data_IF_308493772939
#
_entry.id   IF_308493772939
#
_cell.length_a   1.000
_cell.length_b   1.000
_cell.length_c   1.000
_cell.angle_alpha   90.00
_cell.angle_beta   90.00
_cell.angle_gamma   90.00
#
_symmetry.space_group_name_H-M   'P 1'
#
loop_
_entity.id
_entity.type
_entity.pdbx_description
1 polymer ?
#
# COMPACT_ATOMS: atom_id res chain seq x y z
N UNK A 1 51.16 -19.30 20.08
CA UNK A 1 52.40 -19.48 18.61
C UNK A 1 51.80 -18.63 17.31
N UNK A 2 53.04 -18.02 17.60
CA UNK A 2 53.09 -17.47 15.79
C UNK A 2 52.13 -16.94 14.74
N UNK A 3 51.75 -15.27 14.56
CA UNK A 3 52.60 -14.77 13.81
C UNK A 3 52.54 -14.96 11.98
N UNK A 4 51.84 -14.54 11.31
CA UNK A 4 52.65 -13.85 10.21
C UNK A 4 51.64 -12.45 9.64
N UNK A 5 52.58 -10.90 9.49
CA UNK A 5 51.87 -10.27 8.86
C UNK A 5 52.64 -10.46 7.73
N UNK A 6 52.42 -10.06 6.75
CA UNK A 6 53.05 -9.05 5.18
C UNK A 6 51.88 -8.35 4.28
N UNK A 7 52.52 -6.83 4.84
CA UNK A 7 52.32 -6.09 3.99
C UNK A 7 52.68 -6.07 2.53
N UNK A 8 52.44 -5.60 1.80
CA UNK A 8 53.42 -5.25 0.15
C UNK A 8 52.33 -3.24 0.28
N UNK A 9 53.23 -2.42 0.02
CA UNK A 9 52.83 -1.49 -0.30
C UNK A 9 53.30 -0.49 -2.33
N UNK A 10 53.00 0.43 -2.22
CA UNK A 10 53.57 0.92 -3.76
C UNK A 10 53.00 0.45 -5.27
N UNK A 11 53.17 1.37 -6.10
CA UNK A 11 53.71 2.69 -6.50
C UNK A 11 52.93 3.17 -7.58
N UNK A 12 52.86 4.42 -7.73
CA UNK A 12 52.36 5.27 -8.64
C UNK A 12 53.24 4.97 -10.20
N UNK A 13 52.19 5.76 -11.30
CA UNK A 13 52.33 5.98 -12.30
C UNK A 13 51.77 7.36 -13.12
N UNK A 14 52.25 8.23 -12.92
CA UNK A 14 52.34 9.53 -14.08
C UNK A 14 52.84 9.57 -15.00
N UNK A 15 51.48 10.71 -15.71
CA UNK A 15 51.60 10.60 -17.12
C UNK A 15 50.22 11.83 -17.72
N UNK A 16 51.02 12.70 -17.59
CA UNK A 16 51.49 13.79 -19.00
C UNK A 16 50.60 14.66 -19.80
N UNK A 17 50.28 15.88 -19.57
CA UNK A 17 49.22 16.56 -20.62
C UNK A 17 50.12 16.35 -22.19
N UNK A 18 48.93 16.47 -23.10
CA UNK A 18 49.19 17.03 -24.50
C UNK A 18 48.48 18.05 -25.18
N UNK A 19 48.26 19.13 -24.90
CA UNK A 19 47.19 20.25 -25.67
C UNK A 19 47.84 20.35 -27.04
N UNK A 20 46.59 20.04 -27.86
CA UNK A 20 46.44 20.48 -29.26
C UNK A 20 46.20 21.52 -29.89
N UNK A 21 46.01 22.84 -30.15
CA UNK A 21 45.51 23.95 -30.13
C UNK A 21 45.54 23.21 -31.67
N UNK A 22 44.16 23.89 -32.28
CA UNK A 22 43.73 24.04 -34.10
C UNK A 22 42.86 24.32 -33.79
N UNK A 23 42.47 25.47 -34.85
CA UNK A 23 42.07 26.52 -35.50
C UNK A 23 40.86 26.19 -36.21
N UNK A 24 39.59 26.90 -36.04
CA UNK A 24 39.06 26.93 -37.80
C UNK A 24 38.12 26.14 -37.87
N UNK A 25 36.69 27.23 -38.38
CA UNK A 25 35.54 26.74 -39.03
C UNK A 25 34.45 26.17 -39.03
N UNK A 26 33.75 27.34 -38.67
CA UNK A 26 32.01 27.46 -39.66
C UNK A 26 31.02 26.57 -38.12
N UNK A 27 30.13 27.67 -38.76
CA UNK A 27 28.80 27.15 -37.68
C UNK A 27 27.92 25.75 -37.92
N UNK A 28 27.87 24.81 -37.31
CA UNK A 28 26.49 23.79 -37.13
C UNK A 28 26.61 23.98 -36.09
N UNK A 29 24.53 24.64 -36.18
CA UNK A 29 23.90 24.50 -34.78
C UNK A 29 23.40 23.13 -34.22
N UNK A 30 24.27 21.79 -34.55
CA UNK A 30 23.70 20.89 -33.91
C UNK A 30 22.84 20.98 -32.63
N UNK A 31 21.76 20.39 -32.28
CA UNK A 31 20.83 20.61 -31.26
C UNK A 31 21.28 20.06 -30.70
N UNK A 32 21.80 21.22 -29.35
CA UNK A 32 22.50 20.41 -27.92
C UNK A 32 21.85 19.39 -27.47
N UNK A 33 22.29 17.85 -27.31
CA UNK A 33 21.45 17.06 -26.84
C UNK A 33 20.88 17.19 -25.34
N UNK A 34 19.83 16.47 -24.78
CA UNK A 34 18.86 17.20 -23.22
C UNK A 34 19.78 16.61 -22.72
N UNK A 35 20.14 17.42 -21.50
CA UNK A 35 20.91 17.31 -20.19
C UNK A 35 21.01 15.60 -19.81
N UNK A 36 21.43 15.10 -19.63
CA UNK A 36 21.66 13.49 -19.64
C UNK A 36 21.56 13.29 -18.17
N UNK A 37 20.29 12.85 -17.52
CA UNK A 37 19.58 13.03 -16.19
C UNK A 37 20.78 12.89 -15.21
N UNK A 38 21.37 13.55 -14.00
CA UNK A 38 21.06 13.39 -13.10
C UNK A 38 21.34 11.97 -12.68
N UNK A 39 22.33 11.70 -12.21
CA UNK A 39 22.63 10.22 -11.61
C UNK A 39 21.99 10.23 -9.79
N UNK A 40 21.42 9.95 -9.79
CA UNK A 40 20.44 10.07 -8.62
C UNK A 40 18.93 9.78 -8.47
N UNK A 41 18.04 10.51 -9.35
CA UNK A 41 16.93 10.59 -9.68
C UNK A 41 16.42 9.50 -10.11
N UNK A 42 15.20 8.60 -9.31
CA UNK A 42 14.58 7.70 -10.10
C UNK A 42 13.47 8.55 -11.20
N UNK A 43 13.59 7.78 -12.36
CA UNK A 43 12.27 8.40 -13.26
C UNK A 43 10.80 7.72 -12.92
N UNK A 44 9.59 8.59 -13.51
CA UNK A 44 8.80 8.26 -13.30
C UNK A 44 8.37 7.01 -14.05
N UNK A 45 7.56 5.89 -13.80
CA UNK A 45 7.40 4.42 -14.13
C UNK A 45 6.90 5.29 -16.22
N UNK A 46 7.45 4.09 -16.70
CA UNK A 46 7.51 4.20 -18.33
C UNK A 46 5.94 3.59 -18.69
N UNK A 47 4.60 4.54 -19.04
CA UNK A 47 3.63 4.51 -19.35
C UNK A 47 3.60 4.74 -20.93
N UNK A 48 3.73 3.65 -21.79
CA UNK A 48 3.78 3.60 -23.64
C UNK A 48 2.24 4.34 -23.79
N UNK A 49 1.20 3.85 -23.32
CA UNK A 49 0.22 4.51 -23.91
C UNK A 49 -0.84 5.34 -22.69
N UNK A 50 0.32 6.15 -21.87
CA UNK A 50 -0.64 6.90 -21.27
C UNK A 50 0.62 7.70 -20.74
N UNK A 51 0.28 8.34 -18.94
CA UNK A 51 1.21 9.54 -18.47
C UNK A 51 1.21 8.85 -16.70
N UNK A 52 2.68 9.03 -16.46
CA UNK A 52 2.40 8.99 -15.08
C UNK A 52 3.17 10.53 -14.11
N UNK A 53 2.51 10.69 -13.47
CA UNK A 53 2.68 12.44 -13.01
C UNK A 53 3.07 12.00 -11.46
N UNK A 54 4.05 12.45 -11.08
CA UNK A 54 4.50 12.52 -9.38
C UNK A 54 3.48 13.15 -8.62
N UNK A 55 2.77 12.76 -8.07
CA UNK A 55 1.62 13.62 -6.98
C UNK A 55 1.98 14.17 -5.81
N UNK A 56 3.08 13.64 -5.13
CA UNK A 56 3.66 14.08 -4.05
C UNK A 56 4.82 13.06 -3.79
N UNK A 57 5.52 13.63 -2.74
CA UNK A 57 6.81 12.85 -2.09
C UNK A 57 7.83 12.67 -2.91
N UNK A 58 8.68 11.68 -2.56
CA UNK A 58 10.16 11.73 -3.43
C UNK A 58 10.19 10.61 -4.43
N UNK A 59 10.96 10.46 -5.53
CA UNK A 59 11.54 9.41 -6.18
C UNK A 59 13.10 9.14 -6.41
N UNK A 60 13.54 10.04 -4.71
CA UNK A 60 15.27 9.99 -5.08
C UNK A 60 15.16 8.64 -4.76
N UNK A 61 16.36 7.91 -4.84
CA UNK A 61 16.57 6.56 -4.77
C UNK A 61 17.52 6.32 -3.45
N UNK A 62 18.36 7.09 -2.63
CA UNK A 62 18.69 7.48 -1.72
C UNK A 62 17.52 7.04 -0.55
N UNK A 63 17.24 6.22 0.21
CA UNK A 63 16.04 5.96 1.68
C UNK A 63 16.04 7.24 2.53
N UNK A 64 18.04 7.37 2.72
CA UNK A 64 18.09 8.72 3.74
C UNK A 64 17.35 9.89 3.34
N UNK A 65 17.79 9.95 2.41
CA UNK A 65 16.89 11.59 1.73
C UNK A 65 15.36 11.68 1.25
N UNK A 66 14.82 10.49 0.85
CA UNK A 66 13.56 9.99 0.75
C UNK A 66 12.71 9.98 1.47
N UNK A 67 13.21 9.22 2.80
CA UNK A 67 12.23 8.78 3.54
C UNK A 67 11.99 9.67 4.45
N UNK A 68 10.61 9.73 5.12
CA UNK A 68 10.59 10.72 6.11
C UNK A 68 8.91 11.37 5.97
N UNK A 69 8.52 11.57 7.33
CA UNK A 69 7.21 11.95 7.88
C UNK A 69 7.20 13.88 7.45
N UNK A 70 7.07 14.52 6.23
CA UNK A 70 6.84 15.97 6.25
C UNK A 70 5.84 16.29 5.71
N UNK A 71 4.75 17.05 6.70
CA UNK A 71 3.31 17.43 5.86
C UNK A 71 4.05 18.98 4.94
N UNK A 72 3.65 18.81 3.74
CA UNK A 72 3.93 20.10 2.95
C UNK A 72 2.64 20.96 2.13
N UNK A 73 2.63 21.87 1.26
CA UNK A 73 1.81 22.68 0.72
C UNK A 73 2.00 22.44 -0.37
N UNK A 74 3.42 22.25 -0.60
CA UNK A 74 3.99 22.08 -1.90
C UNK A 74 4.27 20.38 -1.85
N UNK A 75 3.43 19.76 -2.45
CA UNK A 75 3.24 18.19 -2.60
C UNK A 75 5.26 17.50 -2.75
N UNK A 76 5.94 18.15 -3.65
CA UNK A 76 7.15 17.36 -3.50
C UNK A 76 8.17 17.97 -2.47
N UNK A 77 7.53 18.68 -1.39
CA UNK A 77 8.78 18.89 -0.60
C UNK A 77 7.80 17.80 0.73
N UNK A 78 7.29 17.02 0.45
CA UNK A 78 6.46 16.54 1.72
C UNK A 78 7.15 14.75 1.66
N UNK A 79 6.94 14.11 2.39
CA UNK A 79 8.14 13.28 2.69
C UNK A 79 7.26 11.78 3.01
N UNK A 80 7.42 10.74 2.64
CA UNK A 80 6.38 9.37 3.40
C UNK A 80 7.49 8.82 3.79
N UNK A 81 6.86 7.35 4.65
CA UNK A 81 7.48 6.50 5.29
C UNK A 81 7.97 5.88 4.44
N UNK A 82 8.11 4.17 5.10
CA UNK A 82 8.79 3.03 4.13
C UNK A 82 7.64 2.12 3.73
N UNK A 83 6.54 1.83 4.73
CA UNK A 83 6.15 0.95 4.54
C UNK A 83 4.10 1.57 3.92
N UNK A 84 3.73 1.38 3.45
CA UNK A 84 2.07 2.00 3.05
C UNK A 84 0.99 0.34 2.81
N UNK A 85 0.34 -0.03 3.52
CA UNK A 85 -0.40 -1.04 3.08
C UNK A 85 -1.80 -1.03 2.07
N UNK A 86 -2.43 0.32 2.73
CA UNK A 86 -3.25 0.82 2.27
C UNK A 86 -3.77 2.02 1.64
N UNK A 87 -4.19 2.34 0.40
CA UNK A 87 -4.59 3.67 -0.28
C UNK A 87 -6.04 3.56 -0.64
N UNK A 88 -6.78 4.73 -0.73
CA UNK A 88 -7.92 4.52 -1.38
C UNK A 88 -7.87 6.42 -1.45
N UNK A 89 -8.71 6.37 -2.70
CA UNK A 89 -8.83 7.75 -3.55
C UNK A 89 -10.55 8.40 -3.49
N UNK A 90 -10.71 9.36 -2.53
CA UNK A 90 -12.20 9.63 -2.49
C UNK A 90 -12.88 10.40 -3.91
N UNK A 91 -13.98 10.64 -3.51
CA UNK A 91 -14.73 11.20 -5.37
C UNK A 91 -13.92 12.14 -5.47
N UNK A 92 -13.56 13.08 -4.46
CA UNK A 92 -13.36 14.63 -4.61
C UNK A 92 -11.89 14.49 -5.35
N UNK A 93 -11.14 13.04 -5.43
CA UNK A 93 -9.79 13.05 -5.85
C UNK A 93 -8.36 13.17 -4.77
N UNK A 94 -9.44 13.14 -3.23
CA UNK A 94 -8.41 13.54 -2.50
C UNK A 94 -8.03 11.46 -1.95
N UNK A 95 -6.29 11.34 -1.52
CA UNK A 95 -5.71 10.32 -1.53
C UNK A 95 -5.25 10.22 -0.54
N UNK A 96 -6.11 9.52 0.51
CA UNK A 96 -5.38 8.69 1.71
C UNK A 96 -4.83 7.30 1.63
N UNK A 97 -3.52 7.63 2.46
CA UNK A 97 -2.48 6.47 2.82
C UNK A 97 -2.30 6.24 3.94
N UNK A 98 -2.07 4.92 4.26
CA UNK A 98 -0.58 4.90 5.75
C UNK A 98 0.15 4.47 5.44
N UNK A 99 0.99 5.21 6.41
CA UNK A 99 2.41 5.93 6.29
C UNK A 99 2.71 5.63 7.87
N UNK A 100 4.19 4.66 7.10
CA UNK A 100 4.72 3.62 8.72
C UNK A 100 6.53 4.98 8.53
N UNK A 101 6.65 5.16 10.01
CA UNK A 101 7.72 5.56 9.94
C UNK A 101 8.78 5.32 9.57
N UNK A 102 9.79 5.92 8.90
CA UNK A 102 11.76 5.64 8.36
C UNK A 102 12.41 5.02 9.51
N UNK A 103 12.87 3.76 9.64
CA UNK A 103 13.69 3.18 10.13
C UNK A 103 14.72 4.15 11.31
N UNK A 104 14.84 5.05 10.70
CA UNK A 104 15.60 6.16 11.79
C UNK A 104 14.68 6.75 12.90
N UNK A 105 13.54 6.83 12.35
CA UNK A 105 11.93 6.97 13.21
C UNK A 105 11.35 5.95 13.79
N UNK A 106 12.06 5.20 14.29
CA UNK A 106 11.31 3.81 15.01
C UNK A 106 10.70 4.15 15.85
N UNK A 107 10.66 5.56 16.76
CA UNK A 107 9.88 5.65 17.75
C UNK A 107 8.30 6.60 17.64
N UNK A 108 8.17 6.17 16.29
CA UNK A 108 7.06 6.94 15.70
C UNK A 108 5.69 6.30 15.27
N UNK A 109 4.79 6.28 15.36
CA UNK A 109 3.67 5.44 15.44
C UNK A 109 3.32 5.66 14.01
N UNK A 110 2.91 4.49 13.46
CA UNK A 110 1.99 4.61 12.08
C UNK A 110 1.28 5.83 11.91
N UNK A 111 0.97 6.73 10.99
CA UNK A 111 -0.16 7.58 10.26
C UNK A 111 -0.83 7.16 9.31
N UNK A 112 -2.47 7.86 9.17
CA UNK A 112 -2.71 8.03 7.90
C UNK A 112 -2.79 9.44 7.49
N UNK A 113 -2.10 9.51 5.91
CA UNK A 113 -1.75 10.41 5.56
C UNK A 113 -2.69 10.86 4.31
N UNK A 114 -3.15 12.21 4.38
CA UNK A 114 -3.87 12.87 3.28
C UNK A 114 -3.13 13.78 1.69
N UNK A 115 -3.38 13.25 0.44
CA UNK A 115 -2.93 14.53 -0.18
C UNK A 115 -4.04 14.99 -0.97
N UNK A 116 -4.73 16.22 -0.37
CA UNK A 116 -5.90 17.12 -1.33
C UNK A 116 -5.41 17.31 -2.55
N UNK A 117 -6.73 17.33 -3.47
CA UNK A 117 -6.97 18.02 -4.68
C UNK A 117 -6.00 18.79 -5.00
N UNK A 118 -5.21 19.71 -4.14
CA UNK A 118 -4.57 20.61 -4.48
C UNK A 118 -3.01 21.03 -4.56
N UNK A 119 -2.88 19.55 -3.99
CA UNK A 119 -1.61 18.31 -3.74
C UNK A 119 -1.37 18.96 -2.63
N UNK A 120 -1.61 19.79 -1.77
CA UNK A 120 -1.54 19.65 0.10
C UNK A 120 -1.03 18.46 0.03
N UNK A 121 -0.46 18.06 1.28
CA UNK A 121 -0.16 16.74 2.29
C UNK A 121 0.01 17.11 3.58
N UNK A 122 -1.09 16.20 4.36
CA UNK A 122 -1.06 16.30 5.84
C UNK A 122 -1.26 15.06 6.42
N UNK A 123 -1.12 14.93 7.92
CA UNK A 123 -1.24 14.23 8.49
C UNK A 123 -3.03 13.89 9.27
N UNK A 124 -3.55 13.21 8.93
CA UNK A 124 -4.69 13.25 9.30
C UNK A 124 -4.86 12.74 10.70
N UNK A 125 -4.00 11.41 10.66
CA UNK A 125 -4.08 11.03 12.27
C UNK A 125 -3.04 10.09 12.61
N UNK A 126 -2.31 10.04 13.68
CA UNK A 126 -0.94 9.57 14.36
C UNK A 126 -1.04 8.78 15.63
N UNK A 127 -0.74 8.03 15.66
CA UNK A 127 0.40 7.63 17.18
C UNK A 127 -1.02 6.50 17.73
N UNK A 128 -0.90 6.32 19.01
CA UNK A 128 -1.71 5.18 19.70
C UNK A 128 -3.12 5.66 20.26
N UNK A 129 -3.49 4.19 20.28
CA UNK A 129 -5.06 4.71 20.46
C UNK A 129 -5.04 4.50 22.39
N UNK A 130 -5.75 5.08 22.45
CA UNK A 130 -5.89 5.17 24.39
C UNK A 130 -6.49 3.92 24.56
N UNK A 131 -6.43 3.71 26.13
CA UNK A 131 -7.26 2.48 26.54
C UNK A 131 -8.86 2.86 26.63
N UNK A 132 -9.72 1.67 26.71
CA UNK A 132 -10.99 1.41 27.02
C UNK A 132 -11.62 3.27 27.53
N UNK A 133 -11.94 4.08 27.17
CA UNK A 133 -13.36 4.63 27.85
C UNK A 133 -12.40 6.56 27.55
N UNK A 134 -11.57 6.55 26.69
CA UNK A 134 -10.70 8.17 26.83
C UNK A 134 -11.08 7.92 25.31
N UNK A 135 -11.05 9.13 25.06
CA UNK A 135 -11.21 9.95 23.43
C UNK A 135 -9.99 9.77 22.63
N UNK A 136 -10.52 8.70 21.63
CA UNK A 136 -9.43 7.71 20.75
C UNK A 136 -8.99 8.95 19.77
N UNK A 137 -7.66 9.41 20.34
CA UNK A 137 -6.64 10.40 19.39
C UNK A 137 -5.65 9.85 18.26
N UNK A 138 -5.77 8.67 18.42
CA UNK A 138 -4.87 8.36 17.74
C UNK A 138 -4.27 6.54 17.12
N UNK A 139 -3.98 6.06 16.03
CA UNK A 139 -4.19 4.73 15.97
C UNK A 139 -2.65 4.14 15.86
N UNK A 140 -3.12 2.50 16.18
CA UNK A 140 -1.93 1.37 16.69
C UNK A 140 -1.24 1.27 15.27
N UNK A 141 -2.19 0.76 14.89
CA UNK A 141 -1.36 -0.07 13.19
C UNK A 141 -2.77 -0.11 11.98
N UNK A 142 -2.58 1.20 11.64
CA UNK A 142 -3.96 1.37 10.09
C UNK A 142 -3.55 0.46 9.33
N UNK A 143 -4.55 -0.09 8.51
CA UNK A 143 -3.96 -1.15 7.70
C UNK A 143 -5.03 -1.07 6.42
N UNK A 144 -6.20 -0.82 6.67
CA UNK A 144 -7.06 -0.71 5.84
C UNK A 144 -7.68 0.63 5.79
N UNK A 145 -8.24 1.03 4.51
CA UNK A 145 -9.00 2.49 4.36
C UNK A 145 -9.53 2.61 3.37
N UNK A 146 -11.38 2.88 3.29
CA UNK A 146 -12.30 3.23 2.92
C UNK A 146 -13.10 4.17 3.09
N UNK A 147 -13.31 4.95 1.87
CA UNK A 147 -14.02 6.53 1.95
C UNK A 147 -15.67 6.26 1.35
N UNK A 148 -16.37 6.94 2.31
CA UNK A 148 -17.67 6.84 1.84
C UNK A 148 -18.41 8.49 2.21
N UNK A 149 -19.13 9.61 1.64
CA UNK A 149 -19.61 10.51 1.79
C UNK A 149 -18.53 11.12 2.43
N UNK A 150 -17.80 11.40 2.43
CA UNK A 150 -16.86 12.42 2.68
C UNK A 150 -16.17 11.70 3.92
N UNK A 151 -16.57 10.53 4.55
CA UNK A 151 -15.91 10.09 5.68
C UNK A 151 -15.07 8.89 5.62
N UNK A 152 -13.81 9.27 6.12
CA UNK A 152 -12.84 8.55 6.20
C UNK A 152 -13.02 7.43 7.24
N UNK A 153 -12.99 6.53 7.05
CA UNK A 153 -12.66 4.12 7.59
C UNK A 153 -11.27 3.77 7.68
N UNK A 154 -11.13 3.17 8.91
CA UNK A 154 -9.70 2.88 8.99
C UNK A 154 -10.21 1.61 10.20
N UNK A 155 -9.33 0.52 9.30
CA UNK A 155 -9.35 -0.41 10.27
C UNK A 155 -7.97 -0.39 10.64
N UNK A 156 -7.90 -0.73 12.00
CA UNK A 156 -6.80 -0.67 12.94
C UNK A 156 -6.15 -2.08 13.93
N UNK A 157 -5.21 -2.14 13.93
CA UNK A 157 -4.94 -3.46 14.32
C UNK A 157 -4.54 -4.29 13.59
N UNK A 158 -4.25 -4.25 12.12
CA UNK A 158 -3.83 -4.93 10.93
C UNK A 158 -2.84 -5.51 11.63
N UNK A 159 -2.67 -6.88 10.57
CA UNK A 159 -0.95 -7.84 10.41
C UNK A 159 0.51 -6.39 9.91
N UNK A 160 0.93 -6.56 10.54
CA UNK A 160 2.22 -5.75 9.90
C UNK A 160 2.92 -6.79 8.46
N UNK A 161 2.92 -6.55 7.25
CA UNK A 161 2.63 -6.65 6.57
C UNK A 161 4.18 -7.68 5.72
N UNK A 162 4.09 -8.80 6.58
CA UNK A 162 5.12 -9.86 6.24
C UNK A 162 4.54 -11.05 5.12
N UNK A 163 3.79 -9.84 4.12
CA UNK A 163 4.15 -10.37 2.59
C UNK A 163 5.37 -10.43 1.73
N UNK A 164 6.09 -10.10 2.75
CA UNK A 164 7.46 -10.58 1.92
C UNK A 164 8.06 -11.74 1.84
N UNK A 165 7.56 -12.62 2.96
CA UNK A 165 8.19 -14.04 2.95
C UNK A 165 7.59 -14.83 1.47
N UNK A 166 8.37 -15.50 1.16
CA UNK A 166 7.79 -15.79 -0.59
C UNK A 166 7.29 -17.27 -0.12
N UNK A 167 5.74 -17.07 0.41
CA UNK A 167 5.09 -18.90 1.19
C UNK A 167 3.82 -17.90 1.05
N UNK A 168 2.83 -17.71 -0.34
CA UNK A 168 1.61 -17.21 -0.39
C UNK A 168 0.30 -18.12 0.50
N UNK A 169 1.14 -19.04 0.31
CA UNK A 169 0.17 -20.65 1.14
C UNK A 169 0.34 -20.51 2.26
N UNK A 170 1.46 -20.10 2.88
CA UNK A 170 2.18 -20.76 4.71
C UNK A 170 1.34 -19.46 5.46
N UNK A 171 0.82 -19.95 5.95
CA UNK A 171 0.76 -19.50 7.59
C UNK A 171 0.92 -18.05 7.80
N UNK A 172 -0.15 -17.35 7.76
CA UNK A 172 0.86 -15.69 8.38
C UNK A 172 1.22 -16.42 9.46
N UNK A 173 2.81 -16.23 10.06
CA UNK A 173 3.36 -16.18 11.40
C UNK A 173 3.33 -15.07 11.66
N UNK A 174 2.52 -14.54 12.04
CA UNK A 174 2.81 -13.67 13.07
C UNK A 174 3.26 -13.11 14.59
N UNK A 175 3.65 -14.64 15.35
CA UNK A 175 3.87 -14.74 16.64
C UNK A 175 5.10 -14.06 16.97
N UNK A 176 6.29 -13.52 16.24
CA UNK A 176 7.66 -12.94 16.35
C UNK A 176 7.44 -11.46 15.87
N UNK A 177 6.50 -11.16 14.68
CA UNK A 177 6.14 -9.41 14.44
C UNK A 177 6.97 -8.60 15.68
N UNK A 178 7.59 -7.88 15.67
CA UNK A 178 8.00 -7.10 16.90
C UNK A 178 6.93 -5.97 16.91
N UNK A 179 6.45 -5.53 18.10
CA UNK A 179 5.05 -4.86 18.09
C UNK A 179 3.62 -5.34 17.53
N UNK A 180 3.19 -6.29 18.00
CA UNK A 180 2.29 -7.27 17.65
C UNK A 180 1.43 -6.14 19.25
N UNK A 181 -0.18 -6.05 18.95
CA UNK A 181 -0.75 -5.33 19.82
C UNK A 181 -0.61 -5.89 20.84
N UNK A 182 -0.01 -5.65 21.85
CA UNK A 182 -0.13 -6.53 23.26
C UNK A 182 -1.65 -5.99 24.23
N UNK A 183 -1.59 -7.28 24.89
CA UNK A 183 -2.87 -7.72 25.71
C UNK A 183 -3.76 -6.08 25.77
N UNK A 184 -4.85 -6.25 25.66
CA UNK A 184 -5.41 -4.91 25.87
C UNK A 184 -5.05 -3.86 25.03
N UNK A 185 -4.55 -3.98 23.69
CA UNK A 185 -4.32 -2.77 22.71
C UNK A 185 -6.33 -3.06 22.04
N UNK A 186 -6.70 -1.75 21.63
CA UNK A 186 -8.01 -2.11 20.65
C UNK A 186 -7.77 -2.16 19.23
N UNK A 187 -8.37 -3.39 18.79
CA UNK A 187 -8.60 -3.73 17.10
C UNK A 187 -9.95 -3.10 16.76
N UNK A 188 -10.35 -2.58 15.48
CA UNK A 188 -11.10 -2.16 15.37
C UNK A 188 -11.41 -1.22 13.98
N UNK A 189 -13.06 -0.93 13.85
CA UNK A 189 -12.66 0.02 12.91
C UNK A 189 -13.47 1.57 12.98
N UNK A 190 -12.83 2.08 12.71
CA UNK A 190 -12.79 3.72 13.30
C UNK A 190 -13.47 4.84 11.98
N UNK A 191 -14.20 5.38 12.38
CA UNK A 191 -14.19 6.86 11.60
C UNK A 191 -13.19 7.83 11.77
N UNK A 192 -12.71 8.58 10.54
CA UNK A 192 -12.52 10.31 10.95
C UNK A 192 -13.38 10.82 10.03
N UNK A 193 -13.59 11.57 10.88
CA UNK A 193 -14.36 13.22 11.07
C UNK A 193 -13.91 13.76 9.77
N UNK A 194 -14.30 15.16 9.09
CA UNK A 194 -13.76 16.51 8.64
C UNK A 194 -12.58 16.88 9.41
N UNK A 195 -12.92 17.53 10.49
CA UNK A 195 -12.44 17.85 12.00
C UNK A 195 -11.34 17.08 12.54
N UNK A 196 -10.95 15.99 11.69
CA UNK A 196 -9.93 14.67 12.01
C UNK A 196 -10.44 14.51 13.39
N UNK A 197 -11.65 14.66 13.61
CA UNK A 197 -12.38 13.24 15.39
C UNK A 197 -12.90 11.94 15.04
N UNK A 198 -11.59 10.97 15.45
CA UNK A 198 -11.76 9.85 15.68
C UNK A 198 -12.99 9.67 16.39
N UNK A 199 -13.85 8.79 15.88
CA UNK A 199 -14.35 7.97 16.88
C UNK A 199 -14.85 6.04 16.23
N UNK A 200 -15.33 5.37 17.58
CA UNK A 200 -14.78 4.07 16.97
C UNK A 200 -16.50 3.65 16.15
N UNK A 201 -16.60 3.06 15.40
CA UNK A 201 -17.97 1.99 14.41
C UNK A 201 -18.19 0.47 14.83
N UNK A 202 -16.60 -0.23 14.89
CA UNK A 202 -17.30 -1.42 15.00
C UNK A 202 -15.58 -1.42 16.16
N UNK A 203 -15.95 -2.86 17.04
CA UNK A 203 -14.69 -3.66 17.59
C UNK A 203 -14.33 -2.88 19.23
N UNK A 204 -13.80 -3.73 19.86
CA UNK A 204 -13.41 -3.31 21.20
C UNK A 204 -12.06 -3.49 21.62
N UNK A 205 -11.34 -2.99 22.54
CA UNK A 205 -10.15 -3.53 23.26
C UNK A 205 -10.16 -5.08 23.44
N UNK A 206 -9.64 -5.65 23.03
CA UNK A 206 -9.11 -7.43 23.21
C UNK A 206 -7.94 -7.43 23.62
N UNK A 207 -8.14 -8.45 24.80
CA UNK A 207 -6.84 -8.49 25.18
C UNK A 207 -5.82 -9.72 24.20
N UNK A 208 -6.16 -10.20 23.41
CA UNK A 208 -5.49 -11.04 22.61
C UNK A 208 -6.01 -11.39 21.41
N UNK A 209 -5.52 -11.65 20.26
CA UNK A 209 -5.86 -13.12 19.03
C UNK A 209 -5.19 -13.78 19.33
N UNK A 210 -5.18 -14.71 20.38
CA UNK A 210 -4.90 -15.98 20.53
C UNK A 210 -5.14 -17.28 19.53
N UNK A 211 -4.77 -18.11 19.20
CA UNK A 211 -5.07 -19.28 18.23
C UNK A 211 -6.32 -19.80 18.90
N UNK A 212 -7.30 -19.71 18.37
CA UNK A 212 -8.41 -20.43 18.37
C UNK A 212 -9.70 -19.37 19.31
N UNK A 213 -9.52 -18.13 19.24
CA UNK A 213 -10.17 -17.12 19.61
C UNK A 213 -11.23 -16.59 18.64
N UNK A 214 -12.16 -16.95 18.52
CA UNK A 214 -13.26 -16.64 17.44
C UNK A 214 -13.40 -14.87 17.60
N UNK A 215 -13.51 -14.08 16.25
CA UNK A 215 -13.91 -13.13 16.38
C UNK A 215 -15.49 -12.66 16.57
N UNK A 216 -16.12 -12.20 17.28
CA UNK A 216 -17.10 -12.15 17.68
C UNK A 216 -18.32 -11.28 16.99
N UNK A 217 -19.15 -11.89 16.51
CA UNK A 217 -20.21 -10.92 15.64
C UNK A 217 -21.36 -10.29 16.52
N UNK A 218 -21.87 -9.20 15.91
CA UNK A 218 -22.97 -8.16 17.33
C UNK A 218 -22.28 -7.08 16.70
N UNK A 219 -23.13 -6.28 17.53
CA UNK A 219 -23.64 -4.74 17.38
C UNK A 219 -22.45 -3.82 18.41
N UNK A 220 -21.36 -3.37 17.41
CA UNK A 220 -20.21 -2.51 17.93
C UNK A 220 -20.01 -2.44 18.95
N UNK A 221 -20.18 -2.19 19.82
CA UNK A 221 -18.65 -2.93 21.05
C UNK A 221 -19.28 -4.06 21.39
N UNK A 222 -20.00 -4.96 20.95
CA UNK A 222 -20.28 -6.02 21.27
C UNK A 222 -19.12 -7.62 20.37
N UNK A 223 -19.04 -6.59 19.17
CA UNK A 223 -18.48 -7.09 17.88
C UNK A 223 -16.53 -7.29 18.24
N UNK A 224 -16.25 -8.29 18.15
CA UNK A 224 -14.47 -7.49 18.01
C UNK A 224 -13.50 -8.55 16.74
N UNK A 225 -12.73 -7.74 16.41
CA UNK A 225 -11.93 -8.36 15.24
C UNK A 225 -10.81 -8.68 15.73
N UNK A 226 -9.91 -9.84 14.97
CA UNK A 226 -8.59 -9.89 15.47
C UNK A 226 -7.46 -9.28 15.12
N UNK A 227 -7.34 -9.10 13.56
CA UNK A 227 -6.53 -8.08 12.38
C UNK A 227 -7.35 -8.11 11.74
N UNK A 228 -7.97 -6.86 11.56
CA UNK A 228 -8.95 -5.92 10.62
C UNK A 228 -7.38 -5.55 9.70
N UNK A 229 -7.71 -5.70 8.24
CA UNK A 229 -7.10 -5.18 7.09
C UNK A 229 -7.77 -4.55 6.03
N UNK A 230 -7.86 -5.22 5.18
CA UNK A 230 -8.06 -4.43 3.61
C UNK A 230 -9.77 -4.09 3.88
N UNK A 231 -10.16 -3.16 3.38
CA UNK A 231 -11.64 -2.87 3.39
C UNK A 231 -12.32 -1.76 2.51
N UNK A 232 -13.56 -2.42 1.76
CA UNK A 232 -14.07 -1.46 0.75
C UNK A 232 -15.80 -1.67 1.04
N UNK A 233 -16.11 -0.20 0.80
CA UNK A 233 -17.60 -0.26 0.38
C UNK A 233 -18.18 -0.56 -0.67
N UNK A 234 -19.54 -1.75 -0.81
CA UNK A 234 -20.07 -2.35 -1.49
C UNK A 234 -21.39 -1.64 -1.46
N UNK A 235 -21.76 -1.00 -2.90
CA UNK A 235 -22.96 -0.36 -3.87
C UNK A 235 -24.21 -0.21 -2.89
N UNK A 236 -24.68 -1.02 -1.39
CA UNK A 236 -25.41 -0.87 -0.51
C UNK A 236 -25.34 -0.18 0.44
N UNK A 237 -23.57 0.10 0.52
CA UNK A 237 -22.97 1.06 1.36
C UNK A 237 -23.07 0.08 2.80
N UNK A 238 -22.44 -1.19 2.68
CA UNK A 238 -22.06 -2.23 3.42
C UNK A 238 -20.48 -1.97 3.54
N UNK A 239 -19.83 -1.82 4.32
CA UNK A 239 -18.41 -1.58 4.83
C UNK A 239 -17.87 -3.28 5.24
N UNK A 240 -17.36 -3.58 3.89
CA UNK A 240 -16.80 -5.30 4.10
C UNK A 240 -15.19 -5.33 4.71
N UNK A 241 -14.69 -6.00 5.11
CA UNK A 241 -13.35 -5.66 5.96
C UNK A 241 -12.63 -7.58 5.79
N UNK A 242 -11.92 -7.39 5.51
CA UNK A 242 -10.61 -8.48 5.75
C UNK A 242 -10.47 -8.57 7.42
N UNK A 243 -10.89 -9.72 8.51
CA UNK A 243 -10.02 -9.69 9.44
C UNK A 243 -9.49 -11.30 9.49
N UNK A 244 -7.78 -10.68 9.26
CA UNK A 244 -7.09 -11.32 8.98
C UNK A 244 -6.53 -12.21 10.22
N UNK A 245 -6.74 -13.80 10.21
CA UNK A 245 -6.31 -14.45 11.88
C UNK A 245 -5.01 -14.85 11.88
N UNK A 246 -4.80 -15.32 13.05
CA UNK A 246 -3.15 -15.53 13.24
C UNK A 246 -2.72 -17.31 12.96
N UNK A 247 -1.62 -17.52 13.02
CA UNK A 247 -1.48 -18.69 12.30
C UNK A 247 -2.22 -19.86 12.22
N UNK A 248 -2.35 -20.94 11.05
CA UNK A 248 -3.36 -21.57 11.47
C UNK A 248 -4.48 -21.72 11.41
N UNK A 249 -4.83 -20.24 11.22
CA UNK A 249 -6.11 -20.33 11.22
C UNK A 249 -6.82 -19.27 9.64
N UNK A 250 -7.98 -19.92 9.39
CA UNK A 250 -8.59 -18.97 8.17
C UNK A 250 -8.91 -17.98 8.28
N UNK A 251 -8.53 -16.71 7.49
CA UNK A 251 -9.10 -15.45 7.43
C UNK A 251 -10.57 -15.11 7.50
N UNK A 252 -11.38 -14.19 7.85
CA UNK A 252 -12.70 -14.40 7.90
C UNK A 252 -12.82 -12.98 7.00
N UNK A 253 -13.97 -13.15 6.54
CA UNK A 253 -14.26 -11.58 5.77
C UNK A 253 -16.10 -11.34 6.23
N UNK A 254 -15.63 -10.10 6.55
CA UNK A 254 -17.30 -9.63 7.39
C UNK A 254 -17.80 -8.11 7.01
N UNK A 255 -18.81 -8.21 7.23
CA UNK A 255 -19.66 -6.79 6.92
C UNK A 255 -19.82 -5.77 8.40
N UNK A 256 -19.54 -4.79 8.17
CA UNK A 256 -19.98 -3.64 8.81
C UNK A 256 -20.95 -2.60 8.65
N UNK A 257 -22.50 -2.63 9.08
CA UNK A 257 -23.34 -1.30 9.28
C UNK A 257 -22.31 -0.54 9.67
N UNK A 258 -22.31 0.55 9.00
CA UNK A 258 -21.53 1.64 9.48
C UNK A 258 -22.37 2.76 10.10
N UNK A 259 -23.40 2.85 10.09
CA UNK A 259 -24.93 3.33 10.79
C UNK A 259 -24.83 3.12 12.42
N UNK A 260 -24.78 1.83 12.98
CA UNK A 260 -25.20 1.17 13.67
C UNK A 260 -24.21 0.47 14.90
N UNK A 261 -22.67 0.21 13.74
CA UNK A 261 -21.89 -1.05 13.87
C UNK A 261 -21.98 -2.35 14.23
N UNK A 262 -23.16 -2.75 13.69
CA UNK A 262 -23.06 -4.30 13.28
C UNK A 262 -22.36 -4.87 12.12
N UNK A 263 -21.82 -5.95 13.21
CA UNK A 263 -20.96 -6.57 12.62
C UNK A 263 -21.10 -8.55 12.16
N UNK A 264 -21.01 -8.86 11.11
CA UNK A 264 -21.34 -10.20 10.53
C UNK A 264 -20.15 -10.98 9.96
N UNK A 265 -20.20 -12.09 10.49
CA UNK A 265 -19.39 -13.09 9.51
C UNK A 265 -20.15 -13.78 8.44
N UNK A 266 -19.11 -13.02 7.20
CA UNK A 266 -19.19 -14.15 6.41
C UNK A 266 -18.14 -15.37 6.09
N UNK A 267 -18.11 -16.53 5.16
CA UNK A 267 -17.07 -17.42 4.98
C UNK A 267 -15.99 -17.03 5.16
N UNK A 268 -15.77 -18.50 6.03
CA UNK A 268 -13.86 -18.11 6.21
C UNK A 268 -13.50 -18.64 4.67
N UNK A 269 -11.93 -18.74 4.91
CA UNK A 269 -11.55 -18.76 3.42
C UNK A 269 -9.84 -17.99 3.58
N UNK A 270 -8.74 -18.72 3.16
CA UNK A 270 -7.46 -18.66 2.40
C UNK A 270 -7.17 -17.18 1.97
N UNK A 271 -7.95 -15.97 2.57
CA UNK A 271 -8.05 -14.98 1.78
C UNK A 271 -6.85 -13.81 2.12
N UNK A 272 -6.15 -13.04 1.13
CA UNK A 272 -5.55 -12.31 1.47
C UNK A 272 -6.04 -10.96 2.20
N UNK A 273 -5.04 -9.88 3.45
CA UNK A 273 -5.90 -9.06 3.39
C UNK A 273 -6.19 -8.13 2.97
N UNK A 274 -6.58 -8.17 1.99
CA UNK A 274 -7.05 -6.85 0.54
C UNK A 274 -8.02 -7.36 0.35
N UNK A 275 -8.83 -6.20 0.85
CA UNK A 275 -10.47 -6.41 -0.78
C UNK A 275 -10.16 -5.03 -1.27
N UNK A 276 -10.99 -5.42 -2.71
CA UNK A 276 -10.80 -4.23 -3.81
C UNK A 276 -12.32 -4.13 -4.03
N UNK A 277 -12.62 -2.78 -3.70
CA UNK A 277 -14.24 -2.31 -3.93
C UNK A 277 -14.03 -2.36 -5.50
N UNK A 278 -15.34 -2.33 -6.85
CA UNK A 278 -15.32 -1.84 -7.86
C UNK A 278 -16.20 -0.67 -8.09
N UNK A 279 -16.29 -0.11 -9.04
CA UNK A 279 -17.06 1.25 -9.37
C UNK A 279 -18.59 0.62 -9.39
N UNK A 280 -18.86 -0.42 -9.73
CA UNK A 280 -20.19 -1.12 -9.74
C UNK A 280 -20.33 -1.88 -8.49
N UNK A 281 -19.81 -1.25 -7.41
CA UNK A 281 -20.02 -1.46 -5.65
C UNK A 281 -19.92 -2.94 -5.16
N UNK A 282 -19.68 -3.97 -6.33
CA UNK A 282 -18.82 -5.25 -6.16
C UNK A 282 -17.53 -5.56 -5.33
N UNK A 283 -17.38 -6.07 -4.55
CA UNK A 283 -16.26 -6.30 -3.66
C UNK A 283 -15.45 -8.12 -3.91
N UNK A 284 -14.28 -7.65 -4.03
CA UNK A 284 -13.54 -8.37 -4.83
C UNK A 284 -12.12 -8.86 -3.65
N UNK A 285 -12.04 -10.15 -3.02
CA UNK A 285 -10.69 -10.86 -2.52
C UNK A 285 -9.91 -11.45 -3.27
N UNK A 286 -8.49 -11.33 -2.75
CA UNK A 286 -7.39 -12.43 -3.80
C UNK A 286 -7.23 -13.52 -2.76
N UNK A 287 -8.37 -14.43 -3.47
CA UNK A 287 -7.73 -15.77 -2.83
C UNK A 287 -6.10 -16.58 -3.29
N UNK A 288 -5.44 -16.36 -2.58
CA UNK A 288 -3.54 -16.83 -2.56
C UNK A 288 -3.58 -18.33 -3.00
N UNK A 289 -4.47 -18.87 -2.35
CA UNK A 289 -4.29 -20.43 -2.34
C UNK A 289 -5.11 -21.20 -2.68
N UNK A 290 -5.39 -21.35 -3.83
CA UNK A 290 -6.16 -22.09 -4.04
C UNK A 290 -5.94 -24.30 -3.91
N UNK A 291 -6.86 -24.79 -3.72
CA UNK A 291 -5.72 -26.23 -3.64
C UNK A 291 -5.18 -26.69 -4.20
N UNK A 292 -4.98 -26.29 -5.40
CA UNK A 292 -4.33 -27.30 -6.46
C UNK A 292 -3.57 -25.90 -6.60
N UNK A 293 -2.25 -25.78 -7.14
CA UNK A 293 -1.07 -25.17 -7.83
C UNK A 293 -1.16 -23.76 -7.75
N UNK A 294 -1.14 -23.19 -6.62
CA UNK A 294 0.11 -21.85 -6.42
C UNK A 294 -0.58 -20.24 -7.23
N UNK A 295 -1.24 -20.68 -7.98
CA UNK A 295 -2.30 -19.53 -8.34
C UNK A 295 -3.19 -18.56 -7.95
N UNK A 296 -2.76 -17.14 -7.33
CA UNK A 296 -3.80 -16.21 -6.77
C UNK A 296 -5.06 -15.94 -7.83
N UNK A 297 -6.06 -16.36 -7.10
CA UNK A 297 -7.07 -15.65 -7.91
C UNK A 297 -7.87 -14.03 -7.31
N UNK A 298 -8.82 -13.80 -7.97
CA UNK A 298 -9.20 -13.20 -7.64
C UNK A 298 -11.12 -13.31 -7.29
N UNK A 299 -11.51 -13.41 -6.64
CA UNK A 299 -12.79 -13.69 -6.27
C UNK A 299 -13.82 -12.66 -6.06
N UNK A 300 -14.82 -12.37 -6.51
CA UNK A 300 -16.22 -11.52 -5.75
C UNK A 300 -16.59 -11.99 -4.23
N UNK A 301 -17.34 -11.36 -3.64
CA UNK A 301 -17.62 -11.26 -2.06
C UNK A 301 -19.26 -11.28 -2.20
N UNK A 302 -20.28 -11.91 -1.55
CA UNK A 302 -19.91 -13.25 -1.20
C UNK A 302 -19.92 -14.06 -1.93
N UNK A 303 -20.55 -14.66 -3.03
CA UNK A 303 -20.76 -15.74 -4.20
C UNK A 303 -19.61 -16.64 -4.43
N UNK A 304 -18.37 -16.12 -4.32
CA UNK A 304 -16.71 -16.21 -4.44
C UNK A 304 -16.65 -16.97 -6.35
N UNK A 305 -17.50 -15.96 -6.78
CA UNK A 305 -17.09 -16.22 -8.43
C UNK A 305 -15.86 -15.61 -8.85
N UNK A 306 -15.21 -16.70 -9.80
CA UNK A 306 -14.22 -16.06 -10.12
C UNK A 306 -14.26 -14.85 -11.15
N UNK A 307 -13.23 -14.26 -10.56
CA UNK A 307 -13.21 -12.73 -12.02
C UNK A 307 -11.80 -12.95 -12.58
N UNK A 308 -11.28 -13.08 -12.00
CA UNK A 308 -9.38 -14.25 -12.55
C UNK A 308 -8.94 -15.16 -11.97
N UNK A 309 -8.37 -16.43 -12.82
CA UNK A 309 -7.43 -17.03 -11.79
C UNK A 309 -5.93 -17.11 -12.54
N UNK A 310 -5.21 -16.33 -12.69
CA UNK A 310 -3.98 -16.06 -12.53
C UNK A 310 -3.49 -14.31 -12.86
N UNK A 311 -3.70 -14.26 -10.92
CA UNK A 311 -3.55 -13.04 -10.86
C UNK A 311 -1.90 -12.59 -10.49
N UNK A 312 -0.68 -12.04 -11.38
CA UNK A 312 0.37 -11.52 -11.15
C UNK A 312 0.93 -11.62 -9.69
N UNK A 313 -0.08 -11.05 -9.31
CA UNK A 313 0.55 -10.59 -7.58
C UNK A 313 -0.79 -10.53 -6.96
N UNK A 314 -0.65 -10.87 -6.00
CA UNK A 314 -2.40 -11.71 -4.59
C UNK A 314 -2.49 -10.08 -3.78
N UNK A 315 -1.03 -9.53 -3.42
CA UNK A 315 -1.62 -8.33 -2.68
C UNK A 315 -1.82 -7.07 -3.11
N UNK A 316 -1.11 -7.22 -4.50
CA UNK A 316 -1.42 -5.71 -5.44
C UNK A 316 -2.21 -6.18 -6.32
N UNK A 317 -3.55 -5.66 -6.54
CA UNK A 317 -4.73 -5.58 -7.10
C UNK A 317 -5.37 -4.10 -7.28
N UNK A 318 -6.16 -3.36 -8.20
CA UNK A 318 -7.23 -2.84 -8.44
C UNK A 318 -7.90 -2.95 -9.65
N UNK A 319 -9.26 -2.37 -9.51
CA UNK A 319 -10.24 -2.66 -10.64
C UNK A 319 -10.77 -1.19 -10.86
N UNK A 320 -10.96 -0.52 -12.49
CA UNK A 320 -11.76 0.25 -12.96
C UNK A 320 -13.11 0.13 -12.67
N UNK A 321 -13.31 1.88 -13.20
CA UNK A 321 -15.39 1.48 -13.79
C UNK A 321 -15.82 0.63 -14.48
N UNK A 322 -14.66 0.35 -15.49
CA UNK A 322 -14.77 -0.26 -16.96
C UNK A 322 -14.56 -2.38 -16.53
N UNK A 323 -13.86 -2.46 -15.23
CA UNK A 323 -13.98 -4.09 -14.61
C UNK A 323 -12.38 -4.53 -15.17
N UNK A 324 -11.67 -3.14 -15.96
CA UNK A 324 -10.17 -3.37 -15.96
C UNK A 324 -9.75 -4.07 -14.60
N UNK A 325 -8.67 -5.44 -14.46
CA UNK A 325 -8.01 -5.95 -13.75
C UNK A 325 -6.54 -5.42 -13.81
N UNK A 326 -5.93 -4.70 -12.35
CA UNK A 326 -4.33 -3.96 -12.80
C UNK A 326 -3.90 -4.75 -11.76
N UNK A 327 -2.77 -5.35 -11.93
CA UNK A 327 -1.92 -5.67 -10.80
C UNK A 327 -0.62 -5.67 -11.61
N UNK A 328 0.73 -6.21 -10.65
CA UNK A 328 1.87 -6.02 -10.58
C UNK A 328 2.64 -7.49 -10.87
N UNK A 329 3.98 -7.02 -11.27
CA UNK A 329 4.69 -8.30 -11.26
C UNK A 329 5.19 -8.88 -9.49
N UNK A 330 4.69 -10.28 -9.13
CA UNK A 330 5.48 -10.78 -8.14
C UNK A 330 6.53 -10.00 -7.39
N UNK A 331 7.41 -9.36 -7.85
CA UNK A 331 8.59 -9.22 -7.12
C UNK A 331 8.41 -7.78 -6.53
N UNK A 332 7.29 -6.91 -7.15
CA UNK A 332 6.66 -5.64 -7.14
C UNK A 332 7.38 -4.73 -5.70
N UNK A 333 7.11 -5.61 -4.55
CA UNK A 333 7.37 -4.91 -3.29
C UNK A 333 8.51 -5.01 -2.94
N UNK A 334 9.48 -5.40 -3.52
CA UNK A 334 10.81 -5.58 -2.87
C UNK A 334 12.00 -4.15 -3.62
N UNK A 335 12.47 -3.36 -2.47
CA UNK A 335 13.64 -2.56 -2.65
C UNK A 335 14.56 -3.03 -3.75
N UNK A 336 14.38 -2.05 -4.87
CA UNK A 336 15.30 -1.85 -5.90
C UNK A 336 15.15 -2.94 -6.90
N UNK A 337 14.05 -3.34 -7.25
CA UNK A 337 13.58 -3.87 -8.21
C UNK A 337 12.30 -3.19 -8.80
N UNK A 338 13.02 -2.67 -10.16
CA UNK A 338 12.24 -2.48 -11.47
C UNK A 338 10.26 -3.31 -11.33
N UNK A 339 9.67 -2.76 -11.20
CA UNK A 339 8.57 -4.19 -11.42
C UNK A 339 7.69 -3.29 -13.11
N UNK A 340 6.91 -4.45 -13.26
CA UNK A 340 5.92 -4.17 -14.69
C UNK A 340 4.65 -3.88 -13.76
N UNK A 341 3.75 -3.37 -14.34
CA UNK A 341 2.04 -2.93 -13.54
C UNK A 341 1.71 -3.66 -15.21
N UNK A 342 0.33 -4.51 -14.90
CA UNK A 342 -0.05 -5.40 -15.93
C UNK A 342 -1.68 -5.06 -15.39
N UNK A 343 -2.17 -4.96 -17.04
CA UNK A 343 -3.76 -5.02 -16.87
C UNK A 343 -4.08 -5.89 -18.35
N UNK A 344 -5.24 -6.64 -17.10
CA UNK A 344 -7.05 -7.85 -18.25
C UNK A 344 -7.75 -6.59 -18.40
N UNK A 345 -7.86 -6.70 -19.46
CA UNK A 345 -9.12 -5.89 -19.75
C UNK A 345 -10.79 -6.77 -19.20
N UNK A 346 -11.91 -6.02 -19.16
CA UNK A 346 -12.90 -6.74 -19.31
C UNK A 346 -13.19 -7.60 -20.26
N UNK A 347 -13.39 -8.36 -19.71
CA UNK A 347 -13.64 -9.82 -21.18
C UNK A 347 -12.90 -10.77 -21.89
N UNK A 348 -11.33 -10.53 -21.29
CA UNK A 348 -10.24 -10.97 -21.98
C UNK A 348 -9.77 -11.62 -20.73
N UNK A 349 -9.01 -12.69 -21.14
CA UNK A 349 -8.56 -13.41 -20.44
C UNK A 349 -6.83 -13.41 -19.48
N UNK A 350 -6.61 -12.63 -20.48
CA UNK A 350 -4.54 -12.94 -20.23
C UNK A 350 -4.17 -10.91 -19.82
N UNK A 351 -3.62 -10.86 -18.81
CA UNK A 351 -2.85 -10.02 -18.42
C UNK A 351 -1.60 -9.14 -19.73
N UNK A 352 -1.78 -7.99 -19.71
CA UNK A 352 -0.93 -7.17 -20.80
C UNK A 352 -0.02 -6.05 -20.30
N UNK A 353 1.36 -6.03 -20.20
CA UNK A 353 2.04 -4.94 -19.78
C UNK A 353 1.64 -3.51 -20.35
N UNK A 354 1.22 -2.58 -19.32
CA UNK A 354 0.83 -1.33 -19.58
C UNK A 354 1.65 -0.01 -18.76
N UNK A 355 2.40 -0.75 -17.92
CA UNK A 355 3.38 0.49 -17.26
C UNK A 355 5.16 -0.80 -16.83
N UNK A 356 5.90 0.32 -16.79
CA UNK A 356 7.14 -0.57 -16.14
C UNK A 356 8.13 0.61 -15.81
N UNK A 357 9.26 -0.02 -15.11
CA UNK A 357 9.96 0.69 -14.14
C UNK A 357 9.22 1.30 -13.09
N UNK A 358 8.24 0.68 -12.78
CA UNK A 358 7.44 0.81 -11.23
C UNK A 358 8.63 -0.01 -10.34
N UNK A 359 8.99 1.38 -9.05
CA UNK A 359 9.55 1.16 -8.23
C UNK A 359 9.20 0.74 -6.66
N UNK A 360 9.35 -0.29 -6.07
CA UNK A 360 9.22 -0.79 -4.52
C UNK A 360 7.51 -0.30 -4.49
N UNK A 361 6.58 -1.17 -5.24
CA UNK A 361 5.49 -0.46 -5.53
C UNK A 361 4.75 -1.52 -3.81
N UNK A 362 3.89 -0.37 -3.11
CA UNK A 362 3.31 -1.20 -2.19
C UNK A 362 2.04 -0.76 -2.08
N UNK A 363 1.56 0.09 -2.31
CA UNK A 363 0.18 -0.12 -2.67
C UNK A 363 -0.45 0.64 -4.34
N UNK A 364 -1.65 0.21 -4.29
CA UNK A 364 -2.78 0.31 -5.63
C UNK A 364 -3.59 0.57 -4.94
N UNK A 365 -4.29 1.77 -5.63
CA UNK A 365 -5.60 1.95 -6.32
C UNK A 365 -5.90 2.67 -7.36
N UNK A 366 -7.52 2.75 -7.23
CA UNK A 366 -7.97 3.02 -8.46
C UNK A 366 -8.98 4.14 -8.32
N UNK A 367 -8.77 5.84 -8.86
CA UNK A 367 -9.36 6.95 -8.26
C UNK A 367 -10.92 6.91 -9.21
N UNK A 368 -11.93 7.74 -8.94
CA UNK A 368 -13.15 8.12 -9.40
C UNK A 368 -12.98 8.12 -11.05
N UNK A 369 -12.01 8.79 -11.38
CA UNK A 369 -11.70 8.93 -13.27
C UNK A 369 -10.73 8.13 -13.68
N UNK A 370 -10.77 6.66 -12.88
CA UNK A 370 -10.21 5.82 -13.51
C UNK A 370 -8.35 5.52 -13.80
N UNK A 371 -8.13 6.66 -12.95
CA UNK A 371 -6.63 6.92 -13.19
C UNK A 371 -6.04 5.69 -11.75
N UNK A 372 -4.82 5.08 -11.93
CA UNK A 372 -4.27 4.30 -10.96
C UNK A 372 -3.10 5.09 -10.59
N UNK A 373 -3.50 5.23 -8.88
CA UNK A 373 -2.48 5.65 -7.63
C UNK A 373 -1.76 4.48 -7.27
N UNK A 374 -0.26 5.29 -7.10
CA UNK A 374 0.50 4.36 -7.01
C UNK A 374 1.41 4.82 -5.81
N UNK A 375 1.43 4.14 -4.66
CA UNK A 375 2.35 4.47 -3.84
C UNK A 375 3.72 3.49 -4.04
N UNK A 376 4.87 4.23 -4.35
CA UNK A 376 6.12 3.72 -5.31
C UNK A 376 7.15 4.36 -4.67
N UNK A 377 8.29 3.60 -3.73
CA UNK A 377 8.91 3.79 -3.09
C UNK A 377 8.58 4.90 -1.88
N UNK A 378 8.79 6.24 -2.14
CA UNK A 378 9.04 7.35 -1.18
C UNK A 378 7.67 8.31 -1.81
N UNK A 379 7.20 7.66 -3.11
CA UNK A 379 6.05 8.99 -3.84
C UNK A 379 4.85 8.16 -4.28
N UNK A 380 4.05 8.72 -4.35
CA UNK A 380 2.70 8.80 -4.94
C UNK A 380 2.72 9.32 -6.35
N UNK A 381 2.27 8.07 -6.97
CA UNK A 381 2.47 8.45 -8.31
C UNK A 381 1.31 7.96 -9.18
N UNK A 382 0.28 8.57 -10.22
CA UNK A 382 -0.86 8.85 -10.69
C UNK A 382 -0.33 8.67 -12.37
N UNK A 383 -0.75 7.45 -12.61
CA UNK A 383 -1.02 7.00 -14.35
C UNK A 383 -2.44 7.09 -14.63
N UNK A 384 -2.13 7.76 -15.96
CA UNK A 384 -3.72 8.43 -16.36
C UNK A 384 -3.34 7.30 -18.31
N UNK A 385 -4.15 6.52 -18.57
CA UNK A 385 -4.16 5.95 -19.85
C UNK A 385 -4.95 6.87 -20.76
N UNK A 386 -4.90 6.60 -22.40
CA UNK A 386 -5.06 7.24 -22.96
C UNK A 386 -6.45 6.33 -23.63
N UNK A 387 -7.79 7.19 -23.73
CA UNK A 387 -8.77 6.52 -24.20
C UNK A 387 -8.59 5.01 -25.31
#
# INVERSE_FOLDING_TARGET
MKFFRLSHASLCAIAASLLLAACGGDGDSSPTPPPSPTPGAAALPDVPNGRATLLAGSLEADPAKACGRVDADDPLQSRFGYITHAMTVAADGTVYLTDRPCRADSGQADAVRKIAPNGQVSTVATGALPQAGAALSRFVRPAGLAVKGGVLYVSDGGPYGGLDAGGVCETYSLATAPGYPAAGQATGIWQVAADGRISAVAGVARASCEAGAASLDGAGPQASFCLPAGMAFSADGVLHVMDARMQGTPGTWRTVHVSDGNVQSGPAGRFTPNLIGSADGRIYVTDSCPAAGRVSRLVSVPDLSVLTDQLPNSSLAAIDSRGNVYSASADARRDGVKSTLYRKAAGQTQFVPVASNVRALRALAVGPDDALYLKSGHAVVKITFNP
#
